data_IF_567700181727
#
_entry.id   IF_567700181727
#
_cell.length_a   1.000
_cell.length_b   1.000
_cell.length_c   1.000
_cell.angle_alpha   90.00
_cell.angle_beta   90.00
_cell.angle_gamma   90.00
#
_symmetry.space_group_name_H-M   'P 1'
#
loop_
_entity.id
_entity.type
_entity.pdbx_description
1 polymer ?
#
# COMPACT_ATOMS: atom_id res chain seq x y z
N UNK A 1 3.33 22.76 20.65
CA UNK A 1 4.70 23.63 20.34
C UNK A 1 5.49 22.91 20.42
N UNK A 2 6.83 22.64 19.59
CA UNK A 2 7.88 21.66 19.81
C UNK A 2 8.82 22.48 19.48
N UNK A 3 10.39 22.06 20.54
CA UNK A 3 11.55 22.85 20.27
C UNK A 3 12.15 21.23 19.27
N UNK A 4 13.12 22.31 18.17
CA UNK A 4 13.83 21.77 17.32
C UNK A 4 15.26 21.23 17.51
N UNK A 5 15.55 20.08 16.87
CA UNK A 5 17.08 20.47 16.90
C UNK A 5 18.22 21.10 17.40
N UNK A 6 17.92 22.09 16.36
CA UNK A 6 18.49 23.76 16.34
C UNK A 6 18.54 24.42 17.75
N UNK A 7 17.72 24.68 18.24
CA UNK A 7 17.10 24.96 19.75
C UNK A 7 18.22 24.12 21.01
N UNK A 8 18.14 23.15 20.81
CA UNK A 8 18.91 22.34 21.54
C UNK A 8 20.43 22.60 21.50
N UNK A 9 21.01 22.60 20.29
CA UNK A 9 22.14 23.10 19.92
C UNK A 9 23.09 24.78 20.10
N UNK A 10 22.20 25.12 20.09
CA UNK A 10 22.22 27.00 20.05
C UNK A 10 21.89 26.85 22.20
N UNK A 11 20.65 26.25 22.63
CA UNK A 11 21.11 26.58 24.20
C UNK A 11 22.80 25.77 24.78
N UNK A 12 22.84 24.54 23.90
CA UNK A 12 24.16 24.06 24.74
C UNK A 12 25.51 24.83 24.25
N UNK A 13 25.70 25.46 23.00
CA UNK A 13 26.32 26.78 23.01
C UNK A 13 26.72 27.66 24.13
N UNK A 14 25.22 27.98 24.27
CA UNK A 14 25.16 29.34 25.09
C UNK A 14 25.57 28.51 26.78
N UNK A 15 25.35 27.45 26.74
CA UNK A 15 25.93 26.89 28.15
C UNK A 15 27.34 26.96 28.55
N UNK A 16 28.08 26.26 27.33
CA UNK A 16 29.66 26.01 27.17
C UNK A 16 30.02 27.63 27.32
N UNK A 17 29.23 28.64 26.80
CA UNK A 17 29.71 29.85 27.16
C UNK A 17 30.11 30.44 28.53
N UNK A 18 28.65 30.27 28.91
CA UNK A 18 28.54 30.94 30.09
C UNK A 18 29.64 30.03 31.10
N UNK A 19 29.43 28.64 31.08
CA UNK A 19 30.36 28.04 31.78
C UNK A 19 31.93 28.20 31.32
N UNK A 20 32.41 28.62 30.48
CA UNK A 20 33.97 29.31 30.01
C UNK A 20 34.02 30.59 30.59
N UNK A 21 32.94 31.33 31.11
CA UNK A 21 33.25 32.83 31.62
C UNK A 21 33.58 32.80 33.23
N UNK A 22 33.78 31.23 33.92
CA UNK A 22 34.30 30.89 35.09
C UNK A 22 35.82 31.16 34.99
N UNK A 23 36.55 30.73 33.77
CA UNK A 23 38.13 31.05 33.36
C UNK A 23 38.27 32.38 32.60
N UNK A 24 37.71 32.91 32.17
CA UNK A 24 37.33 34.51 31.28
C UNK A 24 36.24 35.36 31.82
N UNK A 25 36.26 36.26 32.31
CA UNK A 25 35.34 37.05 33.02
C UNK A 25 34.62 37.62 31.74
N UNK A 26 34.97 38.14 30.27
CA UNK A 26 34.71 38.77 29.33
C UNK A 26 33.36 37.64 29.16
N UNK A 27 33.84 36.66 28.48
CA UNK A 27 33.14 35.30 28.12
C UNK A 27 31.34 35.19 28.99
N UNK A 28 31.90 35.34 30.25
CA UNK A 28 30.21 35.23 30.99
C UNK A 28 29.50 36.96 30.38
N UNK A 29 29.66 37.95 30.67
CA UNK A 29 29.07 38.83 29.91
C UNK A 29 28.57 38.84 28.26
N UNK A 30 29.39 37.76 27.22
CA UNK A 30 28.88 37.24 26.26
C UNK A 30 27.89 36.59 26.22
N UNK A 31 28.12 35.59 27.21
CA UNK A 31 26.92 34.69 27.08
C UNK A 31 25.41 34.92 27.74
N UNK A 32 25.36 35.97 28.21
CA UNK A 32 24.17 36.66 28.88
C UNK A 32 24.10 36.86 28.08
N UNK A 33 24.22 38.13 27.09
CA UNK A 33 23.95 38.51 25.43
C UNK A 33 23.32 37.43 24.72
N UNK A 34 23.81 36.16 25.02
CA UNK A 34 24.20 34.70 24.06
C UNK A 34 22.36 34.61 24.11
N UNK A 35 21.98 34.34 25.57
CA UNK A 35 21.03 33.83 25.82
C UNK A 35 19.87 34.81 26.17
N UNK A 36 20.27 35.73 26.06
CA UNK A 36 19.06 37.11 26.05
C UNK A 36 18.55 37.03 24.19
N UNK A 37 19.59 36.76 23.64
CA UNK A 37 19.41 37.06 22.27
C UNK A 37 18.58 35.60 21.85
N UNK A 38 19.17 34.50 21.88
CA UNK A 38 18.60 33.38 22.05
C UNK A 38 16.79 33.75 22.41
N UNK A 39 16.45 33.81 23.55
CA UNK A 39 15.18 34.05 24.34
C UNK A 39 14.65 35.41 23.05
N UNK A 40 15.07 36.10 22.25
CA UNK A 40 14.25 36.79 21.56
C UNK A 40 14.46 36.38 20.12
N UNK A 41 14.97 35.61 20.34
CA UNK A 41 14.83 34.64 18.92
C UNK A 41 13.88 33.57 18.51
N UNK A 42 13.65 32.87 19.74
CA UNK A 42 12.76 31.89 19.99
C UNK A 42 11.71 32.54 19.96
N UNK A 43 11.24 33.56 21.29
CA UNK A 43 9.81 34.82 20.98
C UNK A 43 9.55 34.92 19.42
N UNK A 44 10.39 35.34 18.80
CA UNK A 44 10.16 36.22 17.33
C UNK A 44 9.93 34.90 16.44
N UNK A 45 10.57 33.55 16.50
CA UNK A 45 9.92 32.32 15.51
C UNK A 45 8.78 32.21 16.11
N UNK A 46 8.49 32.13 17.27
CA UNK A 46 7.36 31.33 18.36
C UNK A 46 6.12 32.59 17.50
N UNK A 47 6.21 33.92 17.55
CA UNK A 47 5.49 34.88 17.38
C UNK A 47 4.91 34.71 15.62
N UNK A 48 6.01 34.31 15.16
CA UNK A 48 5.32 34.44 13.71
C UNK A 48 5.07 33.08 13.10
N UNK A 49 5.21 31.81 13.47
CA UNK A 49 4.67 30.83 13.85
C UNK A 49 2.98 30.52 14.17
N UNK A 50 2.94 31.40 15.17
CA UNK A 50 1.48 31.14 15.83
C UNK A 50 0.62 32.78 15.26
N UNK A 51 1.24 33.69 14.62
CA UNK A 51 0.20 34.66 14.00
C UNK A 51 -0.70 33.97 12.77
N UNK A 52 0.09 33.29 12.21
CA UNK A 52 -0.58 32.92 10.87
C UNK A 52 -1.14 31.33 11.34
N UNK A 53 -2.49 30.92 10.81
CA UNK A 53 -3.00 29.95 10.83
C UNK A 53 -3.66 29.50 9.56
N UNK A 54 -2.31 28.86 9.33
CA UNK A 54 -2.94 28.44 7.38
C UNK A 54 -2.03 27.19 7.14
N UNK A 55 -1.98 26.02 7.78
CA UNK A 55 -1.63 24.38 6.77
C UNK A 55 -2.88 24.13 6.83
N UNK A 56 -3.69 23.67 5.85
CA UNK A 56 -4.46 22.19 5.96
C UNK A 56 -4.05 21.24 5.25
N UNK A 57 -4.43 19.95 4.93
CA UNK A 57 -4.07 18.43 4.92
C UNK A 57 -5.07 18.19 4.35
N UNK A 58 -5.00 17.30 3.46
CA UNK A 58 -6.43 16.34 2.76
C UNK A 58 -5.63 14.91 2.47
N UNK A 59 -5.97 13.96 3.12
CA UNK A 59 -6.41 12.59 1.85
C UNK A 59 -7.08 12.62 1.23
N UNK A 60 -6.15 11.89 -0.25
CA UNK A 60 -7.15 11.14 -1.03
C UNK A 60 -6.71 9.64 -1.40
N UNK A 61 -7.59 8.90 -0.65
CA UNK A 61 -7.52 7.64 -1.15
C UNK A 61 -8.16 6.67 -2.00
N UNK A 62 -9.07 5.50 -1.98
CA UNK A 62 -9.78 5.10 -2.26
C UNK A 62 -10.65 4.56 -1.26
N UNK A 63 -11.95 4.28 -1.29
CA UNK A 63 -12.34 3.95 -0.68
C UNK A 63 -12.34 2.36 -0.38
N UNK A 64 -11.82 1.41 -1.32
CA UNK A 64 -11.90 0.18 -1.29
C UNK A 64 -10.29 -0.17 -1.66
N UNK A 65 -9.48 -0.62 -0.88
CA UNK A 65 -8.17 -1.27 -1.16
C UNK A 65 -7.87 -2.91 -1.72
N UNK A 66 -7.19 -3.28 -2.61
CA UNK A 66 -7.15 -4.51 -2.57
C UNK A 66 -6.11 -5.00 -2.20
N UNK A 67 -6.08 -6.77 -1.55
CA UNK A 67 -4.91 -6.84 -0.81
C UNK A 67 -4.40 -7.92 -1.24
N UNK A 68 -2.95 -7.37 -1.16
CA UNK A 68 -1.42 -8.04 -1.85
C UNK A 68 -1.41 -7.17 -2.67
N UNK A 69 -2.00 -6.00 -3.33
CA UNK A 69 -1.37 -4.60 -4.23
C UNK A 69 -1.29 -3.64 -4.00
N UNK A 70 -0.54 -2.75 -4.81
CA UNK A 70 0.07 -1.35 -4.37
C UNK A 70 -1.24 -0.49 -4.39
N UNK A 71 -1.94 0.02 -3.26
CA UNK A 71 -2.39 0.99 -3.18
C UNK A 71 -2.15 2.45 -3.02
N UNK A 72 -2.51 3.58 -4.09
CA UNK A 72 -2.26 4.63 -3.92
C UNK A 72 -2.78 5.82 -2.87
N UNK A 73 -2.04 5.98 -2.15
CA UNK A 73 -2.48 7.18 -0.99
C UNK A 73 -1.73 8.72 -1.27
N UNK A 74 -2.69 9.51 -1.33
CA UNK A 74 -2.00 10.83 -1.76
C UNK A 74 -2.33 12.17 -0.75
N UNK A 75 -1.52 12.55 -0.07
CA UNK A 75 -2.11 13.71 0.74
C UNK A 75 -1.54 14.93 -0.31
N UNK A 76 -2.92 15.87 -0.03
CA UNK A 76 -2.26 16.97 -0.37
C UNK A 76 -2.49 18.63 0.73
N UNK A 77 -1.17 18.76 1.04
CA UNK A 77 -0.95 20.12 1.63
C UNK A 77 -0.73 21.20 1.00
N UNK A 78 -1.59 22.44 1.38
CA UNK A 78 -2.22 23.69 1.28
C UNK A 78 -1.29 24.52 2.24
N UNK A 79 -0.63 25.72 2.13
CA UNK A 79 -0.03 26.73 2.92
C UNK A 79 -0.60 27.68 2.47
N UNK A 80 -0.92 28.51 3.51
CA UNK A 80 -1.45 30.15 3.10
C UNK A 80 -0.77 31.05 3.87
N UNK A 81 1.07 31.01 4.21
CA UNK A 81 1.67 31.26 4.76
C UNK A 81 2.57 32.30 3.66
N UNK A 82 2.54 33.30 3.60
CA UNK A 82 3.86 34.27 3.04
C UNK A 82 4.84 33.87 2.87
N UNK A 83 5.28 32.72 3.50
CA UNK A 83 6.81 32.83 3.66
C UNK A 83 7.11 31.07 3.49
N UNK A 84 8.55 30.87 2.73
CA UNK A 84 8.71 29.49 2.91
C UNK A 84 8.49 28.67 4.09
N UNK A 85 8.49 27.07 4.16
CA UNK A 85 8.39 26.92 5.48
C UNK A 85 8.81 25.10 4.78
N UNK A 86 9.23 25.02 6.19
CA UNK A 86 9.91 23.67 6.12
C UNK A 86 8.53 22.35 6.81
N UNK A 87 8.33 21.71 6.12
CA UNK A 87 7.00 20.54 6.49
C UNK A 87 7.43 18.97 7.00
N UNK A 88 6.97 18.43 7.57
CA UNK A 88 7.28 17.18 8.19
C UNK A 88 6.06 16.82 8.47
N UNK A 89 5.81 15.77 7.59
CA UNK A 89 4.35 15.22 7.07
C UNK A 89 4.33 13.99 7.46
N UNK A 90 3.40 13.53 8.56
CA UNK A 90 2.81 11.98 9.07
C UNK A 90 1.60 11.32 9.10
N UNK A 91 1.37 10.69 8.10
CA UNK A 91 -0.05 10.30 8.42
C UNK A 91 0.20 9.11 9.31
N UNK A 92 -1.19 8.76 10.08
CA UNK A 92 -1.11 8.05 11.03
C UNK A 92 -2.12 6.63 10.15
N UNK A 93 -1.41 6.13 10.06
CA UNK A 93 -1.58 4.56 9.18
C UNK A 93 -2.02 4.01 10.01
N UNK A 94 -2.88 2.85 10.14
CA UNK A 94 -3.28 1.58 10.94
C UNK A 94 -1.80 0.47 10.78
N UNK A 95 -1.81 0.14 12.14
CA UNK A 95 -0.63 -0.91 12.33
C UNK A 95 -0.21 -1.69 11.63
N UNK A 96 -1.49 -2.17 10.60
CA UNK A 96 -1.24 -3.47 10.04
C UNK A 96 -0.68 -3.71 8.74
N UNK A 97 -1.05 -2.47 7.92
CA UNK A 97 -0.26 -2.12 7.16
C UNK A 97 2.15 -2.32 7.00
N UNK A 98 2.49 -2.32 8.33
CA UNK A 98 3.51 -2.57 8.49
C UNK A 98 4.81 -1.21 8.33
N UNK A 99 3.90 0.03 7.72
CA UNK A 99 4.86 0.82 7.34
C UNK A 99 4.84 1.66 8.23
N UNK A 100 5.88 1.92 9.00
CA UNK A 100 5.99 2.40 9.93
C UNK A 100 6.69 3.79 9.62
N UNK A 101 7.57 4.42 8.60
CA UNK A 101 8.06 5.17 8.40
C UNK A 101 7.57 6.07 6.86
N UNK A 102 6.37 6.41 7.20
CA UNK A 102 5.66 7.25 6.43
C UNK A 102 5.98 9.16 7.31
N UNK A 103 6.68 9.50 7.08
CA UNK A 103 7.21 10.30 7.56
C UNK A 103 7.98 11.18 5.99
N UNK A 104 7.03 12.74 5.27
CA UNK A 104 7.43 13.51 4.40
C UNK A 104 7.95 14.12 4.69
N UNK A 105 9.00 14.51 4.29
CA UNK A 105 10.06 15.71 4.46
C UNK A 105 10.02 16.40 3.02
N UNK A 106 9.28 18.34 3.18
CA UNK A 106 9.23 18.36 2.34
C UNK A 106 9.23 20.38 2.53
N UNK A 107 9.69 21.19 1.29
CA UNK A 107 9.24 22.64 1.52
C UNK A 107 7.92 22.98 0.57
N UNK A 108 7.84 24.06 1.09
CA UNK A 108 6.31 24.80 0.77
C UNK A 108 6.85 26.29 0.70
N UNK A 109 6.74 26.38 -0.95
CA UNK A 109 6.86 27.79 -1.04
C UNK A 109 5.65 29.31 -0.80
N UNK A 110 5.44 29.97 -0.51
CA UNK A 110 4.51 31.30 0.28
C UNK A 110 3.36 30.30 -1.12
N UNK A 111 2.02 30.35 0.01
CA UNK A 111 0.71 30.27 -0.88
C UNK A 111 0.79 28.97 -1.67
N UNK A 112 1.90 27.99 -1.28
CA UNK A 112 2.14 26.62 -2.45
C UNK A 112 0.71 25.62 -1.71
N UNK A 113 0.35 24.85 -2.90
CA UNK A 113 0.12 23.62 -2.53
C UNK A 113 0.76 22.36 -3.12
N UNK A 114 0.89 21.49 -2.25
CA UNK A 114 1.89 20.32 -2.99
C UNK A 114 1.67 18.97 -2.43
N UNK A 115 1.30 17.82 -3.39
CA UNK A 115 0.34 16.56 -3.13
C UNK A 115 2.01 15.72 -3.24
N UNK A 116 1.85 14.49 -2.17
CA UNK A 116 2.36 13.39 -1.84
C UNK A 116 1.83 12.24 -1.91
N UNK A 117 2.57 11.30 -3.10
CA UNK A 117 1.84 10.36 -3.06
C UNK A 117 2.50 9.27 -2.49
N UNK A 118 2.19 8.06 -2.02
CA UNK A 118 2.81 7.12 -1.14
C UNK A 118 2.08 5.53 -1.43
N UNK A 119 2.40 4.38 -1.72
CA UNK A 119 1.55 3.15 -1.59
C UNK A 119 1.86 1.88 -0.41
N UNK A 120 0.38 1.59 -0.46
CA UNK A 120 0.15 1.25 1.07
C UNK A 120 0.12 -0.30 0.42
N UNK A 121 0.55 -1.52 0.61
CA UNK A 121 0.16 -3.10 0.96
C UNK A 121 -0.03 -3.63 1.74
N UNK A 122 -1.83 -3.96 1.66
CA UNK A 122 -2.54 -4.43 2.73
C UNK A 122 -2.25 -6.12 3.14
N UNK A 123 -1.84 -6.70 3.73
CA UNK A 123 -1.03 -8.20 3.67
C UNK A 123 -2.76 -9.06 4.21
N UNK A 124 -3.90 -7.90 5.09
CA UNK A 124 -4.97 -8.39 5.11
C UNK A 124 -6.64 -8.21 5.35
N UNK A 125 -7.30 -8.61 4.67
CA UNK A 125 -8.99 -8.20 4.48
C UNK A 125 -9.56 -7.37 6.00
N UNK A 126 -9.80 -6.65 5.48
CA UNK A 126 -10.81 -6.33 6.95
C UNK A 126 -11.53 -4.54 6.56
N UNK A 127 -11.50 -4.19 7.63
CA UNK A 127 -12.00 -2.35 8.05
C UNK A 127 -11.03 -2.05 8.35
N UNK A 128 -10.47 -0.86 7.79
CA UNK A 128 -9.13 -0.16 8.76
C UNK A 128 -8.97 1.11 9.30
N UNK A 129 -9.43 1.59 10.20
CA UNK A 129 -9.17 3.14 10.18
C UNK A 129 -7.86 3.68 9.96
N UNK A 130 -7.91 5.01 9.54
CA UNK A 130 -6.87 6.02 9.05
C UNK A 130 -7.07 6.37 10.33
N UNK A 131 -6.04 6.90 11.04
CA UNK A 131 -6.16 8.38 11.95
C UNK A 131 -5.74 9.78 10.98
N UNK A 132 -5.42 10.63 11.70
CA UNK A 132 -5.45 12.30 11.48
C UNK A 132 -4.31 12.20 10.60
N UNK A 133 -3.83 13.47 10.00
CA UNK A 133 -2.90 13.35 9.25
C UNK A 133 -1.65 14.81 10.17
N UNK A 134 -0.30 14.39 10.43
CA UNK A 134 -0.05 15.20 11.58
C UNK A 134 1.01 16.31 10.44
N UNK A 135 0.66 17.69 10.49
CA UNK A 135 1.95 18.35 10.24
C UNK A 135 3.01 19.26 10.98
N UNK A 136 4.15 18.43 10.96
CA UNK A 136 5.52 19.60 11.71
C UNK A 136 5.48 20.90 11.16
N UNK A 137 5.40 22.10 11.13
CA UNK A 137 5.63 23.53 10.80
C UNK A 137 7.06 23.62 10.89
N UNK A 138 8.05 24.41 10.39
CA UNK A 138 9.56 25.18 10.69
C UNK A 138 9.80 26.13 10.20
N UNK A 139 9.61 27.36 10.35
CA UNK A 139 10.06 28.47 9.72
C UNK A 139 11.64 28.08 9.39
N UNK A 140 12.13 29.20 8.71
CA UNK A 140 13.61 29.48 8.28
C UNK A 140 14.65 29.61 9.65
N UNK A 141 14.12 29.98 10.35
CA UNK A 141 14.94 30.41 11.67
C UNK A 141 14.93 28.56 12.25
N UNK A 142 13.72 27.70 12.34
CA UNK A 142 14.16 27.00 12.69
C UNK A 142 14.23 26.06 14.07
N UNK A 143 14.19 27.20 15.23
CA UNK A 143 13.97 27.20 16.44
C UNK A 143 12.98 26.17 16.92
N UNK A 144 11.70 26.85 16.42
CA UNK A 144 10.24 26.28 16.93
C UNK A 144 9.50 25.66 16.02
N UNK A 145 9.04 24.22 15.69
CA UNK A 145 8.20 23.53 15.22
C UNK A 145 6.44 23.53 15.52
N UNK A 146 5.75 23.92 14.77
CA UNK A 146 4.18 24.22 15.29
C UNK A 146 3.66 23.02 14.69
N UNK A 147 2.95 21.86 15.28
CA UNK A 147 2.09 21.01 15.20
C UNK A 147 0.50 21.27 14.82
N UNK A 148 0.21 21.19 13.48
CA UNK A 148 -0.98 21.07 12.89
C UNK A 148 -1.53 19.32 13.07
N UNK A 149 -2.90 19.46 13.32
CA UNK A 149 -3.58 18.28 13.07
C UNK A 149 -4.45 18.41 12.36
N UNK A 150 -4.54 17.96 10.91
CA UNK A 150 -5.22 17.87 9.90
C UNK A 150 -6.25 16.54 9.59
N UNK A 151 -7.04 16.47 8.82
CA UNK A 151 -8.12 15.30 8.66
C UNK A 151 -8.92 14.87 9.27
N UNK A 152 -10.03 13.79 8.59
CA UNK A 152 -10.78 13.30 9.40
C UNK A 152 -10.04 11.46 9.90
N UNK A 153 -10.28 10.90 10.54
CA UNK A 153 -10.40 9.21 10.84
C UNK A 153 -10.94 8.83 9.29
N UNK A 154 -10.47 8.05 8.29
CA UNK A 154 -11.59 7.77 7.57
C UNK A 154 -11.26 6.26 7.54
N UNK A 155 -12.63 4.93 7.13
CA UNK A 155 -12.67 3.80 7.32
C UNK A 155 -12.11 3.11 5.89
N UNK A 156 -11.66 2.55 5.86
CA UNK A 156 -11.30 2.09 4.27
C UNK A 156 -11.18 0.34 4.65
N UNK A 157 -11.88 0.18 3.31
CA UNK A 157 -12.00 -1.39 3.25
C UNK A 157 -11.19 -1.90 2.57
N UNK A 158 -10.29 -3.06 3.06
CA UNK A 158 -9.51 -4.03 2.42
C UNK A 158 -10.15 -5.31 1.41
N UNK A 159 -10.21 -5.52 0.56
CA UNK A 159 -11.13 -6.31 -0.20
C UNK A 159 -9.99 -7.43 -1.06
N UNK A 160 -10.22 -8.95 -1.13
CA UNK A 160 -9.44 -9.77 -1.78
C UNK A 160 -8.55 -9.11 -3.29
N UNK A 161 -7.52 -9.77 -3.73
CA UNK A 161 -6.84 -9.04 -4.75
C UNK A 161 -7.81 -9.61 -5.96
N UNK A 162 -8.39 -8.67 -6.51
CA UNK A 162 -9.42 -8.52 -7.78
C UNK A 162 -8.61 -8.95 -9.15
N UNK A 163 -7.17 -8.36 -8.98
CA UNK A 163 -5.75 -8.71 -9.82
C UNK A 163 -5.21 -9.72 -10.19
N UNK A 164 -5.17 -10.04 -9.09
CA UNK A 164 -5.11 -11.63 -9.12
C UNK A 164 -6.01 -12.41 -9.66
N UNK A 165 -7.28 -12.46 -8.79
CA UNK A 165 -8.47 -13.03 -9.71
C UNK A 165 -8.45 -12.91 -11.40
N UNK A 166 -8.35 -11.63 -11.84
CA UNK A 166 -8.58 -11.62 -12.99
C UNK A 166 -7.32 -12.25 -13.70
N UNK A 167 -6.03 -12.05 -13.55
CA UNK A 167 -4.95 -13.04 -13.51
C UNK A 167 -5.30 -14.49 -14.08
N UNK A 168 -5.58 -15.15 -12.72
CA UNK A 168 -5.80 -16.63 -12.87
C UNK A 168 -6.84 -16.96 -13.32
N UNK A 169 -8.07 -15.87 -13.79
CA UNK A 169 -9.58 -16.01 -15.10
C UNK A 169 -8.98 -16.58 -15.87
N UNK A 170 -7.88 -15.44 -16.55
CA UNK A 170 -7.37 -15.19 -18.09
C UNK A 170 -6.68 -16.07 -17.90
N UNK A 171 -5.76 -17.53 -16.77
CA UNK A 171 -4.65 -18.45 -17.11
C UNK A 171 -5.38 -19.36 -17.26
N UNK A 172 -6.78 -19.52 -16.23
CA UNK A 172 -7.71 -20.87 -16.71
C UNK A 172 -8.04 -21.20 -17.68
N UNK A 173 -8.79 -19.86 -18.41
CA UNK A 173 -9.16 -19.64 -19.89
C UNK A 173 -7.71 -20.20 -20.87
N UNK A 174 -6.70 -19.90 -20.26
CA UNK A 174 -5.83 -19.78 -21.26
C UNK A 174 -5.46 -21.82 -21.57
N UNK A 175 -4.79 -22.15 -22.17
CA UNK A 175 -4.70 -23.78 -22.24
C UNK A 175 -3.37 -23.93 -21.77
N UNK A 176 -2.72 -23.06 -20.73
CA UNK A 176 -1.27 -22.91 -20.51
C UNK A 176 -1.38 -23.10 -18.96
N UNK A 177 -2.09 -24.09 -18.49
CA UNK A 177 -2.60 -24.49 -16.89
C UNK A 177 -0.81 -25.50 -16.74
N UNK A 178 -0.32 -25.64 -17.90
CA UNK A 178 0.96 -26.19 -17.84
C UNK A 178 2.15 -25.70 -17.44
N UNK A 179 2.30 -24.45 -17.93
CA UNK A 179 3.16 -23.97 -16.92
C UNK A 179 3.40 -23.17 -15.85
N UNK A 180 2.16 -23.61 -14.98
CA UNK A 180 1.92 -23.27 -13.52
C UNK A 180 2.08 -24.71 -13.05
N UNK A 181 2.64 -25.35 -13.49
CA UNK A 181 3.22 -26.74 -12.71
C UNK A 181 1.66 -27.26 -12.54
N UNK A 182 0.75 -27.13 -12.49
CA UNK A 182 -0.50 -28.07 -12.17
C UNK A 182 -0.22 -28.93 -13.76
N UNK A 183 -0.81 -30.55 -12.57
CA UNK A 183 -0.25 -31.61 -13.58
C UNK A 183 -1.25 -32.03 -14.50
N UNK A 184 -1.26 -31.91 -15.96
CA UNK A 184 -2.82 -32.44 -16.31
C UNK A 184 -2.75 -33.23 -16.21
N UNK A 185 -4.49 -33.64 -15.28
CA UNK A 185 -4.16 -35.03 -14.79
C UNK A 185 -5.46 -35.79 -16.26
N UNK A 186 -5.06 -36.93 -16.42
CA UNK A 186 -5.30 -37.43 -17.92
C UNK A 186 -6.49 -38.18 -17.43
N UNK A 187 -7.52 -37.55 -17.03
CA UNK A 187 -8.87 -37.90 -16.61
C UNK A 187 -8.93 -38.93 -18.47
N UNK A 188 -8.81 -40.30 -17.92
CA UNK A 188 -9.38 -41.26 -18.30
C UNK A 188 -10.90 -41.08 -18.67
N UNK A 189 -11.74 -40.20 -19.73
CA UNK A 189 -13.35 -40.00 -19.37
C UNK A 189 -13.71 -41.18 -20.43
N UNK A 190 -14.60 -41.81 -20.30
CA UNK A 190 -15.58 -42.69 -20.98
C UNK A 190 -15.98 -41.52 -22.04
N UNK A 191 -15.63 -41.64 -23.31
CA UNK A 191 -15.83 -40.69 -24.44
C UNK A 191 -17.26 -40.83 -25.05
N UNK A 192 -18.14 -40.34 -24.96
CA UNK A 192 -19.73 -40.59 -25.54
C UNK A 192 -20.02 -40.09 -26.78
N UNK A 193 -19.65 -39.17 -27.54
CA UNK A 193 -19.46 -38.49 -28.68
C UNK A 193 -18.62 -38.92 -29.91
N UNK A 194 -19.01 -39.28 -30.87
CA UNK A 194 -18.59 -40.26 -31.83
C UNK A 194 -18.12 -38.91 -33.26
N UNK A 195 -16.92 -39.10 -33.29
CA UNK A 195 -16.31 -38.17 -34.35
C UNK A 195 -16.04 -38.17 -35.60
N UNK A 196 -15.21 -39.49 -35.75
CA UNK A 196 -14.95 -40.29 -37.52
C UNK A 196 -14.78 -41.06 -36.99
N UNK A 197 -14.16 -42.17 -38.20
CA UNK A 197 -13.06 -43.19 -38.23
C UNK A 197 -11.93 -42.65 -39.01
N UNK A 198 -10.44 -42.88 -38.56
CA UNK A 198 -9.55 -43.27 -38.78
C UNK A 198 -8.59 -44.29 -38.98
N UNK A 199 -7.53 -44.52 -39.75
CA UNK A 199 -6.63 -45.41 -39.99
C UNK A 199 -5.46 -45.84 -38.52
N UNK A 200 -5.43 -46.58 -38.10
CA UNK A 200 -4.91 -47.59 -36.68
C UNK A 200 -3.83 -46.74 -36.99
N UNK A 201 -3.25 -46.28 -36.08
CA UNK A 201 -1.87 -45.68 -35.82
C UNK A 201 -0.68 -46.47 -34.92
N UNK A 202 -0.17 -46.81 -34.75
CA UNK A 202 0.59 -47.82 -33.40
C UNK A 202 0.99 -46.85 -32.37
N UNK A 203 -0.24 -46.92 -31.44
CA UNK A 203 0.01 -46.05 -30.17
C UNK A 203 -1.30 -46.13 -30.26
N UNK A 204 -2.52 -46.04 -30.79
CA UNK A 204 -3.84 -46.02 -30.63
C UNK A 204 -4.52 -46.99 -29.55
N UNK A 205 -5.26 -46.71 -29.00
CA UNK A 205 -6.00 -47.88 -28.10
C UNK A 205 -7.11 -49.08 -28.49
N UNK A 206 -6.23 -50.00 -28.64
CA UNK A 206 -7.11 -51.61 -29.70
C UNK A 206 -8.62 -51.43 -29.36
N UNK A 207 -8.86 -51.18 -28.05
CA UNK A 207 -10.18 -51.21 -27.29
C UNK A 207 -10.96 -50.35 -28.48
N UNK A 208 -10.39 -49.52 -29.11
CA UNK A 208 -11.45 -48.19 -29.95
C UNK A 208 -11.23 -48.79 -31.37
N UNK A 209 -10.92 -50.04 -31.66
CA UNK A 209 -10.84 -50.45 -32.94
C UNK A 209 -12.69 -51.10 -33.70
N UNK A 210 -12.74 -50.23 -35.02
CA UNK A 210 -14.18 -50.29 -35.53
C UNK A 210 -13.85 -51.80 -36.59
N UNK A 211 -14.35 -53.16 -35.72
CA UNK A 211 -14.15 -54.13 -37.05
C UNK A 211 -14.97 -54.32 -37.73
N UNK A 212 -16.23 -53.56 -37.94
CA UNK A 212 -16.97 -53.33 -38.89
C UNK A 212 -16.52 -52.73 -39.65
N UNK A 213 -15.75 -51.58 -39.93
CA UNK A 213 -14.83 -50.39 -40.59
C UNK A 213 -13.94 -51.10 -41.50
N UNK A 214 -13.03 -51.57 -40.31
CA UNK A 214 -11.60 -52.35 -40.71
C UNK A 214 -11.93 -53.56 -41.51
N UNK A 215 -12.83 -54.66 -41.68
CA UNK A 215 -13.51 -55.34 -42.78
C UNK A 215 -13.39 -55.04 -43.69
N UNK A 216 -14.49 -53.60 -43.93
CA UNK A 216 -15.06 -53.07 -45.25
C UNK A 216 -13.84 -52.52 -46.04
N UNK A 217 -12.64 -52.11 -45.45
CA UNK A 217 -11.58 -51.21 -46.00
C UNK A 217 -10.20 -51.91 -45.92
N UNK A 218 -9.95 -53.38 -45.42
CA UNK A 218 -9.09 -54.59 -45.73
C UNK A 218 -7.99 -53.77 -44.58
N UNK A 219 -7.99 -52.72 -43.91
CA UNK A 219 -7.22 -51.87 -42.64
C UNK A 219 -7.48 -51.87 -41.29
N UNK A 220 -6.72 -51.34 -40.60
CA UNK A 220 -7.15 -51.25 -39.35
C UNK A 220 -7.78 -49.79 -38.94
N UNK A 221 -9.18 -49.86 -38.38
CA UNK A 221 -9.63 -48.29 -38.67
C UNK A 221 -9.95 -48.48 -36.96
N UNK A 222 -9.75 -47.26 -36.40
CA UNK A 222 -10.24 -46.53 -34.95
C UNK A 222 -11.30 -46.03 -34.87
N UNK A 223 -12.35 -45.67 -33.91
CA UNK A 223 -13.05 -44.81 -33.81
C UNK A 223 -12.64 -43.81 -32.88
N UNK A 224 -12.48 -42.73 -33.32
CA UNK A 224 -12.07 -41.27 -32.48
C UNK A 224 -13.21 -40.70 -32.15
N UNK A 225 -13.39 -40.39 -30.62
CA UNK A 225 -14.41 -39.70 -29.82
C UNK A 225 -14.04 -37.82 -29.43
N UNK A 226 -14.64 -37.49 -29.54
CA UNK A 226 -14.54 -36.07 -29.22
C UNK A 226 -14.46 -35.87 -27.91
N UNK A 227 -13.79 -35.19 -26.89
CA UNK A 227 -13.87 -34.88 -25.83
C UNK A 227 -14.77 -33.94 -25.36
N UNK A 228 -16.04 -34.46 -24.45
CA UNK A 228 -16.78 -33.17 -24.02
C UNK A 228 -15.92 -32.27 -23.03
N UNK A 229 -15.97 -31.26 -23.50
CA UNK A 229 -15.41 -30.07 -22.85
C UNK A 229 -16.29 -29.28 -21.97
N UNK A 230 -17.57 -30.05 -21.74
CA UNK A 230 -18.36 -29.49 -20.56
C UNK A 230 -17.91 -29.86 -19.12
N UNK A 231 -17.66 -29.10 -18.67
CA UNK A 231 -17.07 -29.90 -17.17
C UNK A 231 -17.97 -29.07 -16.11
N UNK A 232 -19.38 -29.81 -15.99
CA UNK A 232 -20.06 -29.59 -14.58
C UNK A 232 -19.03 -28.94 -13.43
N UNK A 233 -19.18 -27.41 -13.07
CA UNK A 233 -18.33 -26.57 -11.74
C UNK A 233 -19.02 -26.55 -10.84
N UNK A 234 -18.75 -27.24 -9.61
CA UNK A 234 -19.44 -27.45 -8.87
C UNK A 234 -19.01 -26.20 -7.65
N UNK A 235 -19.09 -25.37 -7.15
CA UNK A 235 -19.22 -24.41 -6.16
C UNK A 235 -19.84 -24.96 -5.13
N UNK A 236 -18.84 -25.35 -4.04
CA UNK A 236 -19.11 -25.46 -2.35
C UNK A 236 -18.94 -24.71 -1.62
N UNK A 237 -19.69 -24.40 -0.81
CA UNK A 237 -19.85 -23.20 -0.16
C UNK A 237 -20.19 -24.18 0.67
N UNK A 238 -18.97 -23.78 2.15
CA UNK A 238 -19.34 -24.73 3.15
C UNK A 238 -19.52 -22.99 4.18
N UNK A 239 -20.76 -23.13 4.20
CA UNK A 239 -21.47 -22.55 5.66
C UNK A 239 -21.49 -23.38 7.05
N UNK A 240 -20.88 -24.24 7.55
CA UNK A 240 -20.69 -24.48 8.41
C UNK A 240 -20.13 -23.22 9.88
N UNK A 241 -20.35 -23.88 11.06
CA UNK A 241 -20.06 -22.73 12.20
C UNK A 241 -18.80 -21.70 12.38
N UNK A 242 -17.88 -22.69 11.95
CA UNK A 242 -16.62 -22.60 11.39
C UNK A 242 -16.53 -20.73 10.54
N UNK A 243 -17.22 -20.80 9.67
CA UNK A 243 -17.07 -20.27 8.59
C UNK A 243 -18.07 -18.63 8.86
N UNK A 244 -19.12 -19.16 9.56
CA UNK A 244 -19.85 -18.09 9.83
C UNK A 244 -19.22 -17.19 10.81
N UNK A 245 -18.50 -17.56 11.47
CA UNK A 245 -17.43 -16.63 12.25
C UNK A 245 -16.37 -16.23 11.87
N UNK A 246 -15.93 -16.53 10.79
CA UNK A 246 -15.34 -15.45 9.83
C UNK A 246 -15.88 -14.64 9.04
N UNK A 247 -16.63 -14.79 8.43
CA UNK A 247 -17.66 -14.01 7.89
C UNK A 247 -18.29 -12.42 8.99
N UNK A 248 -19.17 -13.05 9.77
CA UNK A 248 -19.05 -12.24 11.02
C UNK A 248 -18.06 -10.74 11.51
N UNK A 249 -16.74 -11.30 11.55
CA UNK A 249 -15.44 -10.49 11.47
C UNK A 249 -14.75 -9.48 10.54
N UNK A 250 -15.54 -9.90 9.12
CA UNK A 250 -14.81 -9.22 7.79
C UNK A 250 -16.11 -8.95 6.92
N UNK A 251 -17.02 -8.50 7.36
CA UNK A 251 -18.22 -7.83 6.78
C UNK A 251 -18.26 -6.60 7.41
#
# INVERSE_FOLDING_TARGET
MYLTRRFYIALILVILLLGSGYLFAPFFVIGQWALFALFVLVSADGYILYRTQGIQAFRRCSDRFSNGDDNEVSIRVESTYSRPLSLEIIDEIPFIFQNRDVCFRTTLQPNEGKTISYHLRPTRRGVYSFGQIRVFVTDKIGLLSRRYTCGQPQDIKVYPSYLMLHRYELLAMSDNLTELGIKRIRRVGHQTEFEQIKEYVKGDDYRTINWKASARRHELMVNVYQDERSQQIYSVIDKGRVMQQLSLIHI
#
